data_IF_192088678475
#
_entry.id   IF_192088678475
#
_cell.length_a   1.000
_cell.length_b   1.000
_cell.length_c   1.000
_cell.angle_alpha   90.00
_cell.angle_beta   90.00
_cell.angle_gamma   90.00
#
_symmetry.space_group_name_H-M   'P 1'
#
loop_
_entity.id
_entity.type
_entity.pdbx_description
1 polymer ?
#
# COMPACT_ATOMS: atom_id res chain seq x y z
N UNK A 1 -15.62 10.01 -11.17
CA UNK A 1 -14.64 10.18 -9.91
C UNK A 1 -13.09 10.52 -10.39
N UNK A 2 -11.96 10.96 -9.94
CA UNK A 2 -10.87 10.81 -10.30
C UNK A 2 -10.78 9.37 -9.33
N UNK A 3 -10.21 8.22 -9.52
CA UNK A 3 -10.10 6.92 -8.63
C UNK A 3 -9.28 7.20 -7.80
N UNK A 4 -9.78 7.21 -6.70
CA UNK A 4 -8.81 6.94 -5.26
C UNK A 4 -7.54 6.57 -5.33
N UNK A 5 -6.90 6.77 -4.77
CA UNK A 5 -5.24 6.44 -4.38
C UNK A 5 -5.26 4.88 -4.26
N UNK A 6 -6.38 4.38 -3.27
CA UNK A 6 -6.76 3.37 -3.14
C UNK A 6 -7.20 2.31 -3.85
N UNK A 7 -8.31 2.70 -4.93
CA UNK A 7 -8.59 1.98 -5.74
C UNK A 7 -7.51 1.79 -7.08
N UNK A 8 -6.89 2.75 -7.41
CA UNK A 8 -5.32 2.46 -8.22
C UNK A 8 -4.73 1.91 -7.64
N UNK A 9 -4.22 1.23 -6.46
CA UNK A 9 -3.68 0.41 -5.92
C UNK A 9 -3.81 -0.67 -5.74
N UNK A 10 -4.95 -0.66 -5.49
CA UNK A 10 -6.13 -2.47 -5.41
C UNK A 10 -6.00 -2.62 -7.16
N UNK A 11 -6.15 -1.77 -8.28
CA UNK A 11 -6.25 -2.39 -9.50
C UNK A 11 -4.86 -2.83 -10.06
N UNK A 12 -3.80 -1.69 -9.77
CA UNK A 12 -2.45 -2.05 -10.13
C UNK A 12 -2.04 -3.43 -9.57
N UNK A 13 -2.37 -3.89 -8.29
CA UNK A 13 -1.87 -4.86 -7.76
C UNK A 13 -2.95 -6.05 -8.32
N UNK A 14 -4.37 -6.02 -8.48
CA UNK A 14 -5.02 -7.25 -9.36
C UNK A 14 -4.36 -7.24 -10.66
N UNK A 15 -3.66 -6.54 -11.27
CA UNK A 15 -3.22 -6.51 -12.50
C UNK A 15 -1.60 -6.69 -12.27
N UNK A 16 -0.99 -6.84 -11.58
CA UNK A 16 0.62 -7.67 -11.56
C UNK A 16 0.41 -8.98 -10.83
N UNK A 17 -0.80 -9.58 -9.77
CA UNK A 17 -0.71 -10.63 -9.47
C UNK A 17 -1.96 -11.59 -9.72
N UNK A 18 -2.84 -10.78 -10.24
CA UNK A 18 -4.24 -11.48 -10.96
C UNK A 18 -5.31 -11.39 -9.42
N UNK A 19 -6.35 -11.23 -9.55
CA UNK A 19 -7.50 -10.87 -9.13
C UNK A 19 -7.61 -11.64 -7.32
N UNK A 20 -7.27 -13.11 -7.78
CA UNK A 20 -7.64 -13.91 -6.68
C UNK A 20 -5.96 -14.17 -5.47
N UNK A 21 -4.85 -13.54 -6.29
CA UNK A 21 -3.81 -13.29 -4.97
C UNK A 21 -3.73 -12.04 -4.77
N UNK A 22 -4.39 -10.91 -5.29
CA UNK A 22 -4.31 -9.45 -5.13
C UNK A 22 -5.23 -9.54 -3.77
N UNK A 23 -6.20 -10.43 -4.04
CA UNK A 23 -7.24 -10.68 -2.89
C UNK A 23 -6.72 -11.14 -1.58
N UNK A 24 -6.30 -12.32 -1.80
CA UNK A 24 -4.94 -12.97 -0.70
C UNK A 24 -4.16 -11.85 -0.13
N UNK A 25 -3.23 -11.05 -1.14
CA UNK A 25 -2.45 -9.82 -0.34
C UNK A 25 -2.78 -8.81 0.18
N UNK A 26 -4.01 -8.31 -0.01
CA UNK A 26 -5.05 -7.38 0.50
C UNK A 26 -5.23 -7.77 1.80
N UNK A 27 -5.82 -8.98 2.17
CA UNK A 27 -6.07 -9.21 3.16
C UNK A 27 -4.75 -10.10 4.52
N UNK A 28 -3.86 -10.48 3.62
CA UNK A 28 -2.46 -10.10 4.26
C UNK A 28 -1.71 -8.80 4.91
N UNK A 29 -1.93 -7.74 3.88
CA UNK A 29 -1.42 -6.28 4.43
C UNK A 29 -2.13 -5.99 5.62
N UNK A 30 -3.61 -6.95 6.00
CA UNK A 30 -4.50 -5.97 7.36
C UNK A 30 -3.67 -6.88 8.45
N UNK A 31 -2.29 -7.74 8.33
CA UNK A 31 -2.34 -8.60 9.11
C UNK A 31 -0.63 -8.56 9.44
N UNK A 32 -0.07 -7.42 8.36
CA UNK A 32 1.43 -7.89 8.17
C UNK A 32 1.80 -6.42 9.21
N UNK A 33 2.90 -6.07 9.72
CA UNK A 33 3.65 -5.17 10.99
C UNK A 33 3.13 -4.15 9.78
N UNK A 34 3.30 -2.97 10.44
CA UNK A 34 3.76 -1.47 9.76
C UNK A 34 4.71 -1.04 9.43
N UNK A 35 5.91 -2.01 9.20
CA UNK A 35 7.02 -1.68 8.36
C UNK A 35 6.84 -2.34 7.38
N UNK A 36 6.52 -3.96 7.11
CA UNK A 36 6.49 -4.81 5.94
C UNK A 36 5.27 -4.03 4.89
N UNK A 37 4.68 -3.61 5.36
CA UNK A 37 3.14 -2.98 4.75
C UNK A 37 3.59 -1.40 4.25
N UNK A 38 4.98 -0.36 4.50
CA UNK A 38 5.42 0.64 4.06
C UNK A 38 6.18 0.46 3.09
N UNK A 39 7.05 -0.80 3.46
CA UNK A 39 7.89 -1.89 2.39
C UNK A 39 7.08 -1.90 0.96
N UNK A 40 5.97 -2.62 1.09
CA UNK A 40 5.31 -3.08 0.03
C UNK A 40 4.59 -1.74 -0.76
N UNK A 41 3.90 -0.70 -0.21
CA UNK A 41 3.16 0.05 -0.68
C UNK A 41 4.64 1.39 -1.50
N UNK A 42 5.38 1.61 -1.05
CA UNK A 42 6.80 1.67 -1.62
C UNK A 42 7.26 1.23 -2.92
N UNK A 43 7.47 -0.15 -2.83
CA UNK A 43 7.90 -0.80 -4.14
C UNK A 43 6.80 -1.29 -5.54
N UNK A 44 5.32 -0.50 -4.87
CA UNK A 44 4.34 -0.71 -5.99
C UNK A 44 4.41 0.70 -6.39
N UNK A 45 5.35 1.53 -5.56
CA UNK A 45 5.46 3.25 -6.14
C UNK A 45 6.53 3.19 -7.18
N UNK A 46 7.64 3.29 -6.38
CA UNK A 46 8.82 3.10 -7.74
C UNK A 46 10.05 1.93 -6.95
N UNK A 47 10.32 1.37 -8.41
CA UNK A 47 11.67 0.05 -8.16
C UNK A 47 13.44 1.05 -7.46
N UNK A 48 12.79 2.23 -8.02
CA UNK A 48 14.40 2.78 -7.97
C UNK A 48 14.28 3.84 -6.19
N UNK A 49 13.07 3.93 -5.97
CA UNK A 49 12.76 4.15 -4.74
C UNK A 49 13.42 3.23 -3.60
N UNK A 50 13.92 1.60 -4.12
CA UNK A 50 13.67 0.77 -3.04
C UNK A 50 15.25 0.82 -2.97
N UNK A 51 15.77 0.85 -4.30
CA UNK A 51 17.17 0.63 -4.33
C UNK A 51 18.14 1.95 -3.34
N UNK A 52 17.55 2.94 -3.30
CA UNK A 52 17.85 4.29 -2.77
C UNK A 52 17.85 3.66 -1.32
N UNK A 53 16.01 3.27 -0.65
CA UNK A 53 16.13 2.73 0.75
C UNK A 53 17.00 1.65 0.85
N UNK A 54 17.52 0.76 0.44
CA UNK A 54 18.28 -0.49 0.65
C UNK A 54 19.77 -0.12 1.46
N UNK A 55 19.92 1.30 0.98
CA UNK A 55 21.39 1.65 1.76
C UNK A 55 21.03 2.27 2.77
N UNK A 56 20.14 2.37 3.40
CA UNK A 56 19.99 3.04 4.49
C UNK A 56 19.87 2.41 6.02
N UNK A 57 19.83 2.87 6.90
CA UNK A 57 19.89 2.13 8.07
C UNK A 57 18.22 2.09 8.35
N UNK A 58 17.47 0.87 9.36
CA UNK A 58 16.73 0.68 9.52
C UNK A 58 15.44 2.03 9.89
N UNK A 59 16.18 3.17 10.42
CA UNK A 59 15.52 3.72 11.70
C UNK A 59 15.70 5.11 10.46
N UNK A 60 16.42 4.90 9.80
CA UNK A 60 16.63 6.34 8.86
C UNK A 60 15.14 5.92 7.72
N UNK A 61 15.31 4.55 7.09
CA UNK A 61 14.96 4.10 6.04
C UNK A 61 13.33 4.26 6.14
N UNK A 62 12.96 4.35 7.58
CA UNK A 62 11.37 4.30 7.81
C UNK A 62 10.42 5.84 7.67
N UNK A 63 12.70 6.67 8.21
CA UNK A 63 11.83 8.04 8.01
C UNK A 63 11.60 8.60 6.65
N UNK A 64 12.58 8.21 5.69
CA UNK A 64 12.63 8.45 4.68
C UNK A 64 11.16 7.27 3.52
N UNK A 65 10.74 6.80 4.04
CA UNK A 65 9.84 6.02 3.47
C UNK A 65 8.23 6.56 3.35
N UNK A 66 8.41 7.30 5.03
CA UNK A 66 7.17 7.98 5.28
C UNK A 66 6.89 9.32 4.58
N UNK A 67 8.06 10.14 4.25
CA UNK A 67 8.39 11.14 3.67
C UNK A 67 8.18 11.25 1.94
N UNK A 68 8.94 10.30 1.53
CA UNK A 68 8.36 9.88 0.10
C UNK A 68 7.01 9.42 -0.01
N UNK A 69 6.40 8.45 0.29
CA UNK A 69 5.17 8.24 1.04
C UNK A 69 4.22 9.51 0.36
N UNK A 70 4.08 10.05 1.74
CA UNK A 70 3.32 11.59 1.82
C UNK A 70 3.93 12.38 1.04
N UNK A 71 4.78 13.09 0.16
CA UNK A 71 5.30 13.50 -0.90
C UNK A 71 4.42 13.02 -2.50
N UNK A 72 4.25 11.79 -2.44
CA UNK A 72 3.87 11.14 -3.16
C UNK A 72 2.09 11.28 -3.52
N UNK A 73 1.81 10.78 -2.52
CA UNK A 73 0.29 10.60 -2.02
C UNK A 73 -0.99 11.48 -1.00
N UNK A 74 -0.14 13.01 -1.06
CA UNK A 74 -0.43 13.79 0.29
C UNK A 74 -1.21 12.94 1.70
N UNK A 75 -0.62 12.16 1.95
CA UNK A 75 -1.37 11.48 3.38
C UNK A 75 -0.25 10.23 3.76
N UNK A 76 -0.39 10.48 5.01
CA UNK A 76 0.83 9.22 5.98
C UNK A 76 0.65 8.36 5.18
N UNK A 77 1.26 7.00 5.33
CA UNK A 77 1.59 5.70 5.34
C UNK A 77 0.11 4.53 6.01
N UNK A 78 0.31 4.89 7.22
CA UNK A 78 -0.59 4.34 8.12
C UNK A 78 -2.06 5.48 7.88
N UNK A 79 -2.03 6.16 7.01
CA UNK A 79 -3.71 6.64 6.78
C UNK A 79 -4.29 5.90 5.58
N UNK A 80 -3.15 5.74 4.48
CA UNK A 80 -3.02 4.81 3.54
C UNK A 80 -3.70 3.58 3.85
N UNK A 81 -3.40 2.92 4.98
CA UNK A 81 -3.65 1.77 5.65
C UNK A 81 -5.13 1.38 5.93
N UNK A 82 -5.66 2.56 6.31
CA UNK A 82 -6.12 2.65 7.24
C UNK A 82 -7.57 2.51 6.54
N UNK A 83 -7.42 3.82 5.08
CA UNK A 83 -8.47 3.91 3.91
C UNK A 83 -8.67 2.23 3.42
N UNK A 84 -7.52 2.37 2.92
CA UNK A 84 -7.56 0.82 2.26
C UNK A 84 -8.36 -0.45 2.89
N UNK A 85 -7.79 -0.96 4.11
CA UNK A 85 -8.74 -1.38 4.99
C UNK A 85 -10.34 -1.34 4.95
N UNK A 86 -10.47 -0.07 5.50
CA UNK A 86 -11.69 0.80 4.47
C UNK A 86 -12.43 0.26 3.46
N UNK A 87 -11.93 0.55 2.69
CA UNK A 87 -12.28 0.42 1.29
C UNK A 87 -12.36 -1.54 0.86
N UNK A 88 -11.37 -2.13 1.10
CA UNK A 88 -11.25 -3.76 1.13
C UNK A 88 -12.77 -3.94 1.92
N UNK A 89 -12.76 -3.52 3.26
CA UNK A 89 -13.92 -3.53 4.10
C UNK A 89 -15.84 -3.03 2.67
N UNK A 90 -15.79 -1.73 2.50
CA UNK A 90 -16.84 -1.67 1.54
C UNK A 90 -16.95 -2.85 0.22
N UNK A 91 -15.48 -2.98 -0.08
CA UNK A 91 -15.89 -3.32 -1.60
C UNK A 91 -16.23 -5.43 -1.10
N UNK A 92 -15.73 -6.02 -0.01
CA UNK A 92 -16.03 -7.14 0.26
C UNK A 92 -17.42 -7.29 1.41
N UNK A 93 -17.65 -6.59 2.35
CA UNK A 93 -18.97 -6.84 3.04
C UNK A 93 -19.87 -6.20 2.42
N UNK A 94 -20.36 -5.55 1.63
CA UNK A 94 -21.53 -4.89 0.52
C UNK A 94 -21.69 -5.95 -0.21
N UNK A 95 -20.98 -7.05 -0.83
CA UNK A 95 -20.61 -7.62 -2.10
C UNK A 95 -21.38 -9.15 -1.71
N UNK A 96 -22.52 -9.45 -0.29
CA UNK A 96 -23.11 -10.02 0.03
C UNK A 96 -24.71 -9.45 0.65
N UNK A 97 -25.46 -8.67 -0.28
CA UNK A 97 -26.62 -8.55 -0.03
C UNK A 97 -27.02 -8.28 -1.29
#
# INVERSE_FOLDING_TARGET
MPDDIYTLFIDKLKKDKGEKEAKNYLNSLTKISAVDLFTTLLSFMSEKDMEELEKMSDDDMKKEMERRFKEKTGIAPWEFVKGLQDRIAEEYLISET
#
